data_IF_658029157735
#
_entry.id   IF_658029157735
#
_cell.length_a   1.000
_cell.length_b   1.000
_cell.length_c   1.000
_cell.angle_alpha   90.00
_cell.angle_beta   90.00
_cell.angle_gamma   90.00
#
_symmetry.space_group_name_H-M   'P 1'
#
loop_
_entity.id
_entity.type
_entity.pdbx_description
1 polymer ?
#
# COMPACT_ATOMS: atom_id res chain seq x y z
N UNK A 1 9.24 19.40 -4.40
CA UNK A 1 9.49 18.19 -5.12
C UNK A 1 9.34 17.08 -4.22
N UNK A 2 8.63 16.06 -3.99
CA UNK A 2 8.57 14.58 -3.62
C UNK A 2 9.42 13.30 -4.07
N UNK A 3 10.63 13.66 -2.47
CA UNK A 3 11.66 12.32 -2.82
C UNK A 3 11.40 11.08 -3.11
N UNK A 4 11.42 10.18 -3.87
CA UNK A 4 11.36 8.59 -4.02
C UNK A 4 12.58 8.31 -2.85
N UNK A 5 11.93 7.64 -1.30
CA UNK A 5 12.43 6.98 -0.40
C UNK A 5 13.21 5.81 -0.54
N UNK A 6 12.00 4.81 -1.13
CA UNK A 6 11.82 3.65 -1.71
C UNK A 6 11.32 3.22 -3.05
N UNK A 7 11.74 1.92 -3.19
CA UNK A 7 10.89 1.78 -4.87
C UNK A 7 11.44 -0.48 -4.42
N UNK A 8 9.78 -0.65 -4.23
CA UNK A 8 9.73 -2.49 -4.20
C UNK A 8 8.98 -3.04 -5.28
N UNK A 9 9.70 -3.84 -6.46
CA UNK A 9 8.83 -4.32 -7.12
C UNK A 9 7.85 -5.52 -6.31
N UNK A 10 6.83 -5.42 -6.20
CA UNK A 10 5.69 -6.12 -5.76
C UNK A 10 4.89 -7.33 -6.76
N UNK A 11 4.87 -8.08 -6.65
CA UNK A 11 4.96 -8.75 -8.05
C UNK A 11 3.34 -8.48 -8.77
N UNK A 12 2.16 -7.67 -8.09
CA UNK A 12 1.23 -7.08 -8.66
C UNK A 12 1.28 -5.80 -8.61
N UNK A 13 2.02 -4.71 -8.22
CA UNK A 13 1.56 -3.64 -8.08
C UNK A 13 3.31 -3.03 -8.00
N UNK A 14 4.24 -1.99 -9.03
CA UNK A 14 5.12 -1.24 -8.51
C UNK A 14 4.70 -0.19 -7.38
N UNK A 15 5.30 0.08 -6.24
CA UNK A 15 5.02 0.85 -5.51
C UNK A 15 6.81 1.91 -5.26
N UNK A 16 6.08 3.10 -4.94
CA UNK A 16 7.17 3.91 -5.10
C UNK A 16 6.63 4.60 -3.41
N UNK A 17 7.81 4.68 -2.71
CA UNK A 17 7.11 5.27 -1.42
C UNK A 17 7.86 6.74 -1.36
N UNK A 18 7.13 7.82 -1.15
CA UNK A 18 7.90 9.16 -1.31
C UNK A 18 7.98 9.84 0.15
N UNK A 19 8.22 11.41 0.15
CA UNK A 19 8.32 11.95 1.56
C UNK A 19 6.90 12.11 1.51
N UNK A 20 5.46 12.48 0.96
CA UNK A 20 4.67 12.71 1.04
C UNK A 20 3.42 11.80 0.65
N UNK A 21 3.59 10.97 -0.44
CA UNK A 21 2.87 10.66 -1.46
C UNK A 21 3.31 8.93 -1.16
N UNK A 22 2.35 8.35 -1.34
CA UNK A 22 2.57 6.53 -2.10
C UNK A 22 1.88 6.40 -3.19
N UNK A 23 2.95 6.37 -4.30
CA UNK A 23 2.64 5.87 -5.60
C UNK A 23 2.32 3.87 -5.52
N UNK A 24 1.58 3.94 -5.88
CA UNK A 24 1.41 2.50 -6.81
C UNK A 24 0.92 2.61 -8.30
N UNK A 25 1.63 1.66 -9.15
CA UNK A 25 1.50 1.62 -11.13
C UNK A 25 0.53 1.07 -10.99
N UNK A 26 0.38 -0.16 -10.71
CA UNK A 26 -0.83 -1.01 -10.69
C UNK A 26 -1.98 -1.43 -9.30
N UNK A 27 -2.88 -0.51 -9.52
CA UNK A 27 -3.78 0.09 -9.94
C UNK A 27 -3.27 1.46 -9.43
N UNK A 28 -3.29 2.52 -10.64
CA UNK A 28 -2.91 3.68 -10.64
C UNK A 28 -3.54 5.04 -9.74
N UNK A 29 -2.21 4.90 -8.41
CA UNK A 29 -2.73 5.64 -7.43
C UNK A 29 -1.44 6.52 -6.79
N UNK A 30 -2.59 7.57 -6.43
CA UNK A 30 -1.05 8.60 -5.84
C UNK A 30 -1.38 9.08 -4.62
N UNK A 31 -1.54 8.88 -3.84
CA UNK A 31 -2.02 8.66 -2.54
C UNK A 31 -1.17 9.41 -1.32
N UNK A 32 -1.74 11.34 -1.00
CA UNK A 32 -0.97 11.52 -0.15
C UNK A 32 -1.15 11.10 1.24
N UNK A 33 0.07 10.75 1.99
CA UNK A 33 0.15 10.13 3.21
C UNK A 33 -1.25 11.07 4.42
N UNK A 34 -1.29 12.33 4.19
CA UNK A 34 -2.08 12.92 5.38
C UNK A 34 -4.03 12.35 5.10
N UNK A 35 -4.14 11.97 3.98
CA UNK A 35 -5.58 11.31 3.28
C UNK A 35 -5.69 10.53 4.05
N UNK A 36 -4.51 9.63 4.20
CA UNK A 36 -5.05 8.00 4.79
C UNK A 36 -5.06 8.13 6.07
N UNK A 37 -6.33 7.20 6.19
CA UNK A 37 -7.18 7.29 8.01
C UNK A 37 -6.55 5.89 8.04
N UNK A 38 -6.36 4.86 7.72
CA UNK A 38 -6.06 3.51 8.08
C UNK A 38 -5.88 2.60 7.39
N UNK A 39 -4.80 2.15 7.48
CA UNK A 39 -3.74 0.61 6.97
C UNK A 39 -4.44 -0.26 7.80
N UNK A 40 -4.33 -1.67 6.62
CA UNK A 40 -4.43 -3.32 7.56
C UNK A 40 -3.50 -3.95 5.91
N UNK A 41 -3.52 -4.73 6.52
CA UNK A 41 -2.92 -5.90 6.00
C UNK A 41 -4.05 -7.23 5.89
N UNK A 42 -4.07 -7.44 4.87
CA UNK A 42 -5.81 -8.48 4.39
C UNK A 42 -5.15 -9.32 3.89
N UNK A 43 -5.44 -10.54 3.57
CA UNK A 43 -5.62 -11.99 2.95
C UNK A 43 -6.52 -12.45 2.27
N UNK A 44 -6.52 -12.77 0.97
CA UNK A 44 -7.55 -13.09 -0.01
C UNK A 44 -6.91 -14.90 -0.35
N UNK A 45 -8.03 -15.97 0.53
CA UNK A 45 -7.21 -17.02 0.06
C UNK A 45 -8.23 -17.23 -1.42
N UNK A 46 -7.19 -18.33 -2.40
CA UNK A 46 -7.43 -18.24 -3.29
C UNK A 46 -8.28 -20.06 -3.83
N UNK A 47 -9.36 -20.14 -4.56
CA UNK A 47 -9.77 -21.61 -4.19
C UNK A 47 -9.31 -22.33 -5.12
N UNK A 48 -8.36 -22.36 -5.42
CA UNK A 48 -7.07 -23.55 -5.95
C UNK A 48 -5.81 -23.33 -5.64
N UNK A 49 -5.21 -23.32 -4.07
CA UNK A 49 -4.36 -22.53 -3.78
C UNK A 49 -3.31 -21.80 -3.46
N UNK A 50 -2.89 -21.31 -2.92
CA UNK A 50 -1.79 -20.10 -3.06
C UNK A 50 -3.09 -19.07 -2.00
N UNK A 51 -2.12 -17.66 -1.59
CA UNK A 51 -2.77 -16.51 -0.97
C UNK A 51 -2.13 -15.19 -1.51
N UNK A 52 -2.95 -14.27 -1.48
CA UNK A 52 -2.66 -12.80 -2.13
C UNK A 52 -3.00 -11.92 -0.94
N UNK A 53 -2.02 -11.39 -0.36
CA UNK A 53 -2.20 -10.12 0.53
C UNK A 53 -2.15 -8.94 -0.04
N UNK A 54 -3.02 -7.95 0.45
CA UNK A 54 -2.83 -6.58 0.01
C UNK A 54 -3.26 -5.86 1.23
N UNK A 55 -2.55 -4.60 1.05
CA UNK A 55 -2.96 -3.52 1.73
C UNK A 55 -4.68 -2.84 1.49
N UNK A 56 -5.09 -2.98 2.47
CA UNK A 56 -6.30 -2.29 2.34
C UNK A 56 -6.48 -0.86 3.39
N UNK A 57 -6.40 0.07 2.81
CA UNK A 57 -6.01 1.21 2.80
C UNK A 57 -7.63 2.12 3.02
N UNK A 58 -7.95 2.84 4.09
CA UNK A 58 -9.16 3.81 3.78
C UNK A 58 -8.59 5.04 3.96
N UNK A 59 -9.15 5.77 3.21
CA UNK A 59 -8.61 7.56 3.37
C UNK A 59 -9.75 7.95 3.86
N UNK A 60 -9.80 9.55 4.44
CA UNK A 60 -10.47 9.99 4.93
C UNK A 60 -11.88 10.86 4.58
N UNK A 61 -11.60 10.91 3.05
CA UNK A 61 -12.93 11.82 2.40
C UNK A 61 -13.20 11.07 1.38
N UNK A 62 -12.90 9.76 1.08
CA UNK A 62 -13.59 8.60 -0.21
C UNK A 62 -14.36 7.76 0.04
N UNK A 63 -15.32 7.22 -0.44
CA UNK A 63 -15.77 5.67 0.14
C UNK A 63 -15.20 4.61 -0.72
N UNK A 64 -14.18 4.61 -1.35
CA UNK A 64 -13.44 3.78 -1.78
C UNK A 64 -12.84 3.58 -0.80
N UNK A 65 -12.14 2.21 -0.41
CA UNK A 65 -11.25 1.53 0.15
C UNK A 65 -10.13 1.49 -0.96
N UNK A 66 -8.64 1.55 -1.56
CA UNK A 66 -7.37 1.25 -2.01
C UNK A 66 -7.08 0.34 -1.43
N UNK A 67 -7.16 -1.10 -2.55
CA UNK A 67 -6.52 -2.20 -2.51
C UNK A 67 -4.90 -2.13 -3.53
N UNK A 68 -3.78 -2.60 -2.74
CA UNK A 68 -2.64 -2.47 -3.18
C UNK A 68 -1.96 -4.23 -2.56
N UNK A 69 -1.79 -4.97 -3.98
CA UNK A 69 -1.40 -6.34 -3.55
C UNK A 69 -0.04 -6.75 -3.75
N UNK A 70 -0.07 -7.77 -2.85
CA UNK A 70 1.30 -8.40 -2.51
C UNK A 70 1.40 -9.92 -2.73
N UNK A 71 2.84 -10.26 -3.21
CA UNK A 71 2.61 -11.50 -3.20
C UNK A 71 3.04 -12.13 -2.19
N UNK A 72 3.50 -11.95 -1.18
CA UNK A 72 4.34 -12.17 0.49
C UNK A 72 3.52 -10.89 1.20
N UNK A 73 3.04 -11.73 2.67
CA UNK A 73 2.95 -11.21 3.93
C UNK A 73 4.19 -10.24 4.15
N UNK A 74 5.02 -10.43 4.72
CA UNK A 74 6.07 -9.99 5.24
C UNK A 74 6.56 -8.82 4.06
N UNK A 75 6.38 -8.79 2.88
CA UNK A 75 6.63 -7.46 2.26
C UNK A 75 5.41 -6.67 2.60
N UNK A 76 4.13 -6.96 2.66
CA UNK A 76 2.76 -5.90 2.68
C UNK A 76 3.24 -5.35 4.37
N UNK A 77 3.68 -6.04 5.10
CA UNK A 77 3.69 -5.71 6.57
C UNK A 77 5.04 -4.56 7.03
N UNK A 78 5.78 -4.86 5.79
CA UNK A 78 7.23 -3.89 5.84
C UNK A 78 6.67 -2.81 5.50
N UNK A 79 5.64 -2.97 3.84
CA UNK A 79 5.13 -1.61 3.39
C UNK A 79 4.17 -0.71 4.66
N UNK A 80 3.49 -1.49 5.16
CA UNK A 80 2.47 -0.97 5.74
C UNK A 80 2.83 0.22 6.94
N UNK A 81 4.22 -0.88 7.71
CA UNK A 81 5.17 0.10 9.01
C UNK A 81 5.57 1.20 8.74
N UNK A 82 6.17 1.27 6.82
CA UNK A 82 7.24 2.67 6.23
C UNK A 82 5.91 3.78 6.25
N UNK A 83 4.68 2.87 6.01
CA UNK A 83 3.83 4.22 5.52
C UNK A 83 3.28 4.59 6.92
N UNK A 84 3.24 3.71 7.86
CA UNK A 84 2.53 4.65 9.08
C UNK A 84 3.72 5.09 9.85
N UNK A 85 5.39 4.80 9.92
CA UNK A 85 6.13 5.80 10.57
C UNK A 85 6.06 7.23 9.14
N UNK A 86 5.68 7.66 8.04
CA UNK A 86 5.09 8.86 7.79
C UNK A 86 3.97 9.22 8.12
N UNK A 87 3.16 8.68 8.49
CA UNK A 87 1.74 9.41 9.00
C UNK A 87 1.81 10.35 10.31
N UNK A 88 2.45 9.15 11.24
CA UNK A 88 2.86 9.63 12.47
C UNK A 88 3.57 11.23 12.77
N UNK A 89 4.47 11.27 11.48
CA UNK A 89 5.13 12.85 11.22
C UNK A 89 4.11 13.70 10.95
#
# INVERSE_FOLDING_TARGET
SDRILATGVVSMSDIKLGDRYLFSVYPAYIIPYIYIQKIKVERFYRRHGGSIYYLDITLKRTFQNIKIYFAKEDVAEKVKEFILEKIKI
#
